data_IF_978691900789
#
_entry.id   IF_978691900789
#
_cell.length_a   1.000
_cell.length_b   1.000
_cell.length_c   1.000
_cell.angle_alpha   90.00
_cell.angle_beta   90.00
_cell.angle_gamma   90.00
#
_symmetry.space_group_name_H-M   'P 1'
#
loop_
_entity.id
_entity.type
_entity.pdbx_description
1 polymer ?
#
# COMPACT_ATOMS: atom_id res chain seq x y z
N UNK A 1 19.05 10.69 -5.01
CA UNK A 1 20.33 9.99 -4.93
C UNK A 1 19.93 9.13 -6.01
N UNK A 2 20.65 8.72 -7.45
CA UNK A 2 20.48 8.01 -8.17
C UNK A 2 21.51 6.36 -7.89
N UNK A 3 20.40 5.44 -7.93
CA UNK A 3 20.91 4.30 -7.39
C UNK A 3 21.59 3.26 -8.92
N UNK A 4 22.69 2.73 -8.55
CA UNK A 4 22.84 2.20 -9.62
C UNK A 4 22.65 0.48 -9.20
N UNK A 5 22.83 -0.11 -10.49
CA UNK A 5 21.86 -0.99 -10.56
C UNK A 5 22.25 -2.44 -9.97
N UNK A 6 23.75 -2.65 -9.09
CA UNK A 6 24.14 -3.68 -8.58
C UNK A 6 24.73 -4.40 -7.48
N UNK A 7 24.06 -3.44 -6.32
CA UNK A 7 24.64 -3.48 -4.73
C UNK A 7 23.10 -3.63 -4.23
N UNK A 8 22.66 -4.90 -3.32
CA UNK A 8 21.73 -4.34 -2.08
C UNK A 8 22.16 -3.24 -1.83
N UNK A 9 20.99 -2.32 -1.80
CA UNK A 9 21.16 -1.06 -1.26
C UNK A 9 20.57 -0.66 0.14
N UNK A 10 22.07 -1.87 1.21
CA UNK A 10 21.77 -1.80 2.89
C UNK A 10 22.42 -0.67 2.89
N UNK A 11 21.33 0.17 3.87
CA UNK A 11 21.50 1.38 4.43
C UNK A 11 21.78 2.62 4.06
N UNK A 12 21.18 2.85 2.62
CA UNK A 12 21.25 4.10 1.72
C UNK A 12 20.98 5.48 2.66
N UNK A 13 19.63 5.40 3.53
CA UNK A 13 19.80 6.44 4.07
C UNK A 13 19.92 6.66 5.67
N UNK A 14 21.21 5.40 6.16
CA UNK A 14 21.61 5.86 7.61
C UNK A 14 22.50 6.71 7.73
N UNK A 15 23.29 7.35 6.39
CA UNK A 15 23.84 8.56 6.77
C UNK A 15 23.02 10.21 7.09
N UNK A 16 21.85 9.69 6.73
CA UNK A 16 21.10 11.08 6.82
C UNK A 16 20.31 10.89 8.18
N UNK A 17 20.75 10.92 8.92
CA UNK A 17 20.57 11.01 10.01
C UNK A 17 18.99 12.32 10.89
N UNK A 18 18.90 13.10 9.94
CA UNK A 18 18.04 14.08 10.26
C UNK A 18 16.92 13.97 9.61
N UNK A 19 17.04 13.06 8.56
CA UNK A 19 15.70 12.86 7.39
C UNK A 19 14.52 12.34 8.28
N UNK A 20 13.32 13.29 8.07
CA UNK A 20 12.07 13.32 8.54
C UNK A 20 10.88 12.67 7.67
N UNK A 21 11.45 13.24 6.38
CA UNK A 21 10.74 12.82 5.42
C UNK A 21 11.33 12.09 3.98
N UNK A 22 10.82 10.44 3.67
CA UNK A 22 11.15 10.25 2.73
C UNK A 22 9.98 9.43 1.51
N UNK A 23 10.05 10.11 0.37
CA UNK A 23 9.80 9.52 -0.80
C UNK A 23 10.68 8.65 -1.74
N UNK A 24 9.68 7.19 -1.95
CA UNK A 24 10.66 6.28 -2.85
C UNK A 24 9.46 6.42 -3.90
N UNK A 25 9.98 6.65 -5.15
CA UNK A 25 9.17 6.73 -6.47
C UNK A 25 10.31 6.05 -7.63
N UNK A 26 9.11 4.81 -8.49
CA UNK A 26 9.46 4.42 -9.53
C UNK A 26 10.18 2.76 -9.41
N UNK A 27 10.95 2.05 -10.11
CA UNK A 27 11.24 0.74 -10.42
C UNK A 27 12.41 0.63 -9.91
N UNK A 28 13.04 0.16 -8.73
CA UNK A 28 14.48 0.23 -7.74
C UNK A 28 14.83 -1.23 -7.24
N UNK A 29 15.48 -1.99 -6.91
CA UNK A 29 15.42 -2.87 -6.63
C UNK A 29 15.56 -3.24 -4.84
N UNK A 30 15.52 -3.89 -3.98
CA UNK A 30 15.36 -4.25 -2.64
C UNK A 30 16.24 -3.14 -2.10
N UNK A 31 15.59 -1.94 -1.01
CA UNK A 31 16.02 -0.95 -0.43
C UNK A 31 15.60 -1.65 0.96
N UNK A 32 16.42 -0.94 2.19
CA UNK A 32 16.35 -1.42 3.41
C UNK A 32 16.38 0.03 3.96
N UNK A 33 15.48 0.62 4.71
CA UNK A 33 15.48 2.08 5.06
C UNK A 33 15.76 1.63 7.44
N UNK A 34 16.88 2.33 7.19
CA UNK A 34 17.29 2.51 8.68
C UNK A 34 17.41 4.13 8.93
N UNK A 35 16.73 4.89 9.19
CA UNK A 35 17.06 6.21 9.77
C UNK A 35 15.92 6.41 10.77
N UNK A 36 16.53 6.93 11.38
CA UNK A 36 15.72 6.16 13.02
C UNK A 36 15.02 7.71 13.70
N UNK A 37 15.72 9.44 12.78
CA UNK A 37 14.16 10.32 12.47
C UNK A 37 13.39 10.41 11.50
N UNK A 38 13.05 8.93 10.81
CA UNK A 38 12.36 9.35 9.89
C UNK A 38 10.80 9.09 10.36
N UNK A 39 9.55 10.32 9.84
CA UNK A 39 8.57 10.58 10.62
C UNK A 39 7.51 9.89 9.44
N UNK A 40 7.83 10.52 8.13
CA UNK A 40 6.93 9.82 6.88
C UNK A 40 7.82 9.49 5.96
N UNK A 41 7.01 7.82 5.57
CA UNK A 41 7.83 7.32 4.53
C UNK A 41 6.35 7.17 3.33
N UNK A 42 6.62 7.53 2.13
CA UNK A 42 5.65 7.40 0.93
C UNK A 42 6.43 6.51 0.22
N UNK A 43 5.88 5.50 -0.05
CA UNK A 43 6.24 4.55 -1.19
C UNK A 43 5.55 4.82 -2.53
N UNK A 44 5.79 4.66 -4.00
CA UNK A 44 4.63 4.60 -4.65
C UNK A 44 5.75 3.96 -6.12
N UNK A 45 5.48 2.59 -6.19
CA UNK A 45 5.43 1.82 -7.47
C UNK A 45 6.91 1.23 -7.32
N UNK A 46 7.44 0.80 -6.06
CA UNK A 46 8.91 0.51 -5.56
C UNK A 46 8.45 -1.10 -5.10
N UNK A 47 9.57 -2.04 -5.42
CA UNK A 47 9.68 -3.12 -4.92
C UNK A 47 10.91 -3.98 -4.11
N UNK A 48 9.65 -4.42 -3.15
CA UNK A 48 10.82 -5.78 -2.33
C UNK A 48 11.33 -4.05 -1.28
N UNK A 49 10.53 -3.40 -0.64
CA UNK A 49 10.76 -2.62 0.35
C UNK A 49 11.17 -3.61 1.73
N UNK A 50 12.54 -3.49 2.72
CA UNK A 50 12.73 -3.46 4.08
C UNK A 50 12.79 -2.59 5.00
N UNK A 51 11.87 -1.99 5.64
CA UNK A 51 12.13 -1.11 6.95
C UNK A 51 12.48 -2.04 7.78
N UNK A 52 13.84 -1.54 8.06
CA UNK A 52 14.75 -2.55 9.15
C UNK A 52 14.97 -1.30 10.55
N UNK A 53 14.94 -0.29 10.30
CA UNK A 53 14.85 0.68 11.94
C UNK A 53 14.30 2.08 11.29
N UNK A 54 13.12 2.36 11.99
CA UNK A 54 12.52 3.70 11.92
C UNK A 54 11.44 4.04 13.08
N UNK A 55 11.91 3.88 14.40
CA UNK A 55 11.15 3.85 15.56
C UNK A 55 10.07 5.27 15.35
N UNK A 56 10.72 6.40 14.99
CA UNK A 56 9.98 7.45 14.99
C UNK A 56 8.65 7.46 13.91
N UNK A 57 8.65 6.61 12.79
CA UNK A 57 7.95 6.44 11.37
C UNK A 57 6.13 6.35 11.95
N UNK A 58 5.29 7.45 12.09
CA UNK A 58 4.22 8.17 12.33
C UNK A 58 3.06 7.64 11.69
N UNK A 59 3.60 7.76 10.04
CA UNK A 59 2.90 7.89 9.05
C UNK A 59 3.63 7.27 7.87
N UNK A 60 2.55 6.31 7.27
CA UNK A 60 3.17 5.31 6.15
C UNK A 60 1.85 5.59 4.83
N UNK A 61 2.89 5.57 3.56
CA UNK A 61 1.59 5.44 2.52
C UNK A 61 2.30 4.32 1.28
N UNK A 62 1.91 3.75 1.15
CA UNK A 62 2.37 2.97 -0.09
C UNK A 62 0.96 2.76 -1.08
N UNK A 63 1.37 2.85 -2.34
CA UNK A 63 1.21 2.87 -3.84
C UNK A 63 1.83 2.13 -4.66
N UNK A 64 0.91 1.23 -5.52
CA UNK A 64 1.73 0.44 -6.21
C UNK A 64 1.02 -1.22 -6.45
N UNK A 65 1.57 -2.03 -7.11
CA UNK A 65 1.33 -3.27 -6.98
C UNK A 65 2.03 -4.51 -5.92
N UNK A 66 1.67 -5.18 -6.19
CA UNK A 66 1.41 -6.36 -4.45
C UNK A 66 3.41 -6.99 -4.44
N UNK A 67 3.57 -5.55 -3.92
CA UNK A 67 5.37 -5.81 -3.85
C UNK A 67 5.35 -6.62 -2.34
N UNK A 68 6.39 -7.33 -1.82
CA UNK A 68 6.39 -7.32 -0.44
C UNK A 68 7.05 -6.67 0.45
N UNK A 69 6.52 -5.96 1.13
CA UNK A 69 6.67 -4.94 1.92
C UNK A 69 6.97 -5.56 3.78
N UNK A 70 7.93 -5.19 4.48
CA UNK A 70 8.18 -5.46 5.62
C UNK A 70 8.62 -4.55 6.42
N UNK A 71 7.60 -4.12 7.43
CA UNK A 71 7.91 -3.05 8.32
C UNK A 71 8.28 -4.22 9.75
N UNK A 72 8.80 -3.34 10.48
CA UNK A 72 9.18 -3.75 11.94
C UNK A 72 8.32 -3.97 12.74
N UNK A 73 8.40 -5.13 13.51
CA UNK A 73 6.98 -5.80 14.33
C UNK A 73 6.35 -4.96 15.65
N UNK A 74 7.76 -4.13 16.10
CA UNK A 74 7.55 -3.26 17.24
C UNK A 74 7.10 -1.68 16.35
N UNK A 75 6.61 -1.76 15.13
CA UNK A 75 6.20 -0.16 14.79
C UNK A 75 4.96 0.20 15.05
N UNK A 76 4.97 1.24 15.52
CA UNK A 76 4.00 2.09 15.89
C UNK A 76 3.60 3.14 15.40
N UNK A 77 2.86 2.66 14.13
CA UNK A 77 2.27 4.21 12.96
C UNK A 77 0.72 4.63 13.41
N UNK A 78 0.62 5.91 13.64
CA UNK A 78 -0.75 6.72 13.69
C UNK A 78 -1.53 6.24 12.69
N UNK A 79 -0.81 6.21 11.25
CA UNK A 79 -1.19 6.97 10.21
C UNK A 79 -0.87 5.87 8.99
N UNK A 80 -1.81 5.04 8.23
CA UNK A 80 -1.23 4.81 7.48
C UNK A 80 -2.18 4.28 5.75
N UNK A 81 -2.03 4.90 4.92
CA UNK A 81 -2.60 5.42 3.51
C UNK A 81 -1.59 3.80 2.46
N UNK A 82 -2.91 3.08 1.71
CA UNK A 82 -2.50 2.04 0.98
C UNK A 82 -3.32 2.03 -0.44
N UNK A 83 -2.88 1.83 -0.92
CA UNK A 83 -3.45 1.85 -2.39
C UNK A 83 -2.95 0.60 -3.20
N UNK A 84 -3.98 0.11 -3.51
CA UNK A 84 -2.93 -1.41 -4.17
C UNK A 84 -3.45 -1.64 -5.43
N UNK A 85 -2.84 -1.68 -6.73
CA UNK A 85 -3.59 -1.70 -8.14
C UNK A 85 -3.41 -3.49 -8.70
N UNK A 86 -4.36 -3.80 -8.98
CA UNK A 86 -4.15 -4.94 -9.88
C UNK A 86 -3.08 -4.87 -11.08
N UNK A 87 -2.17 -5.64 -11.37
CA UNK A 87 -1.37 -5.47 -12.34
C UNK A 87 -2.15 -5.80 -14.12
N UNK A 88 -1.74 -4.27 -14.67
CA UNK A 88 -2.66 -4.52 -15.87
C UNK A 88 -1.96 -5.48 -16.88
N UNK A 89 -2.53 -6.89 -16.66
CA UNK A 89 -1.47 -7.45 -18.16
C UNK A 89 -1.38 -6.98 -19.43
N UNK A 90 0.01 -7.45 -19.37
CA UNK A 90 0.63 -7.30 -20.67
C UNK A 90 2.01 -6.96 -20.91
N UNK A 91 2.41 -6.62 -20.13
CA UNK A 91 4.66 -6.61 -20.05
C UNK A 91 4.70 -7.16 -18.81
N UNK A 92 4.38 -7.88 -17.62
CA UNK A 92 4.92 -7.95 -16.62
C UNK A 92 5.34 -9.26 -16.77
N UNK A 93 6.18 -9.89 -17.49
CA UNK A 93 6.20 -11.65 -18.08
C UNK A 93 7.18 -12.00 -16.79
N UNK A 94 7.84 -11.20 -16.01
CA UNK A 94 8.68 -11.87 -14.80
C UNK A 94 7.76 -11.67 -13.50
N UNK A 95 6.49 -12.19 -13.46
CA UNK A 95 5.81 -12.14 -12.03
C UNK A 95 4.94 -13.06 -12.79
N UNK A 96 5.26 -14.53 -12.95
CA UNK A 96 4.57 -16.05 -12.91
C UNK A 96 3.11 -15.59 -13.50
N UNK A 97 2.52 -16.24 -14.32
CA UNK A 97 1.20 -15.82 -15.11
C UNK A 97 0.07 -16.98 -14.07
N UNK A 98 0.38 -17.51 -12.87
CA UNK A 98 -0.23 -18.06 -11.79
C UNK A 98 -0.29 -16.95 -10.84
N UNK A 99 -0.38 -15.70 -10.67
CA UNK A 99 -1.04 -15.21 -9.92
C UNK A 99 -2.49 -15.03 -9.00
N UNK A 100 -2.76 -16.39 -8.21
CA UNK A 100 -3.76 -16.58 -7.60
C UNK A 100 -4.52 -15.30 -7.43
N UNK A 101 -5.93 -14.91 -6.74
CA UNK A 101 -6.33 -14.15 -6.22
C UNK A 101 -6.27 -14.01 -4.82
N UNK A 102 -5.97 -15.64 -4.28
CA UNK A 102 -5.88 -15.74 -3.07
C UNK A 102 -4.17 -15.46 -2.68
N UNK A 103 -3.41 -15.94 -3.57
CA UNK A 103 -1.77 -15.49 -3.04
C UNK A 103 -1.71 -13.71 -3.20
N UNK A 104 -2.89 -12.92 -3.85
CA UNK A 104 -2.61 -11.57 -4.01
C UNK A 104 -3.33 -11.03 -2.15
N UNK A 105 -4.50 -11.73 -2.27
CA UNK A 105 -5.38 -11.84 -0.57
C UNK A 105 -4.65 -11.89 0.23
N UNK A 106 -3.65 -12.96 0.56
CA UNK A 106 -2.91 -12.73 1.45
C UNK A 106 -1.64 -12.49 1.65
N UNK A 107 -1.10 -11.20 0.71
CA UNK A 107 -0.03 -9.95 1.24
C UNK A 107 -0.41 -9.25 1.10
N UNK A 108 -2.03 -8.65 0.65
CA UNK A 108 -2.74 -7.46 1.56
C UNK A 108 -2.83 -8.31 3.34
N UNK A 109 -3.18 -9.20 3.41
CA UNK A 109 -3.53 -9.36 4.79
C UNK A 109 -2.34 -9.54 5.80
N UNK A 110 -1.37 -10.04 5.08
CA UNK A 110 0.24 -9.92 6.06
C UNK A 110 0.09 -8.64 6.25
N UNK A 111 -0.07 -7.32 5.21
CA UNK A 111 0.04 -5.70 5.38
C UNK A 111 -0.79 -5.86 6.55
N UNK A 112 -1.98 -5.72 6.34
CA UNK A 112 -2.80 -5.29 7.47
C UNK A 112 -2.59 -5.70 8.49
N UNK A 113 -1.57 -7.22 8.85
CA UNK A 113 -1.54 -7.58 10.12
C UNK A 113 -0.15 -7.00 10.53
N UNK A 114 0.72 -6.20 9.83
CA UNK A 114 2.01 -5.44 10.25
C UNK A 114 1.46 -4.26 10.49
N UNK A 115 0.32 -3.74 10.26
CA UNK A 115 -0.18 -2.42 10.38
C UNK A 115 -0.90 -2.44 11.55
N UNK A 116 -1.10 -3.33 12.49
CA UNK A 116 -2.31 -3.62 13.89
C UNK A 116 -1.86 -2.40 14.86
N UNK A 117 -1.54 -1.26 15.14
CA UNK A 117 -1.22 -0.15 15.55
C UNK A 117 -1.74 0.76 15.45
N UNK A 118 -2.44 0.89 14.07
CA UNK A 118 -2.78 2.33 13.32
C UNK A 118 -4.21 2.56 13.89
N UNK A 119 -4.17 3.86 13.77
CA UNK A 119 -5.39 4.70 14.23
C UNK A 119 -5.81 5.00 13.37
N UNK A 120 -5.47 5.63 11.99
CA UNK A 120 -6.03 6.14 10.62
C UNK A 120 -5.65 5.18 9.61
N UNK A 121 -6.82 4.59 8.84
CA UNK A 121 -6.20 3.88 8.01
C UNK A 121 -7.11 4.22 6.51
N UNK A 122 -6.71 4.55 5.45
CA UNK A 122 -6.83 4.51 4.27
C UNK A 122 -6.48 3.23 3.39
N UNK A 123 -7.75 3.19 2.74
CA UNK A 123 -7.70 1.82 1.85
C UNK A 123 -8.29 2.08 0.29
N UNK A 124 -8.00 1.71 -0.63
CA UNK A 124 -8.73 2.06 -1.72
C UNK A 124 -9.33 0.62 -2.18
N UNK A 125 -10.74 0.63 -3.29
CA UNK A 125 -11.40 -0.21 -3.29
C UNK A 125 -11.14 -1.75 -4.06
N UNK A 126 -9.87 -1.59 -4.56
CA UNK A 126 -9.38 -2.65 -5.30
C UNK A 126 -9.09 -3.63 -4.30
N UNK A 127 -8.49 -3.22 -2.97
CA UNK A 127 -7.76 -3.95 -1.65
C UNK A 127 -9.08 -4.53 -1.41
N UNK A 128 -10.70 -3.62 -1.11
CA UNK A 128 -11.51 -4.54 -0.78
C UNK A 128 -11.92 -6.08 -1.83
N UNK A 129 -11.86 -5.87 -2.84
CA UNK A 129 -12.25 -6.33 -4.23
C UNK A 129 -11.66 -7.66 -3.60
N UNK A 130 -10.15 -7.55 -3.77
CA UNK A 130 -9.31 -8.86 -3.59
C UNK A 130 -9.43 -9.41 -2.42
N UNK A 131 -9.84 -8.98 -1.54
CA UNK A 131 -9.97 -9.32 0.04
C UNK A 131 -11.43 -10.09 -0.22
N UNK A 132 -12.37 -9.55 -1.05
CA UNK A 132 -13.72 -9.93 -0.88
C UNK A 132 -14.56 -11.22 -1.67
N UNK A 133 -12.94 -11.55 -3.07
CA UNK A 133 -12.80 -12.92 -4.02
C UNK A 133 -12.17 -14.07 -2.37
N UNK A 134 -11.23 -13.66 -1.12
CA UNK A 134 -10.73 -14.34 -0.49
C UNK A 134 -11.39 -14.50 0.97
N UNK A 135 -12.50 -14.41 1.05
CA UNK A 135 -12.93 -14.04 2.40
C UNK A 135 -12.52 -15.58 3.27
N UNK A 136 -12.28 -16.70 3.10
CA UNK A 136 -12.10 -17.87 3.63
C UNK A 136 -11.09 -17.46 4.67
N UNK A 137 -9.96 -16.85 3.94
CA UNK A 137 -8.79 -16.08 4.63
C UNK A 137 -8.78 -15.45 5.87
N UNK A 138 -9.83 -14.49 5.83
CA UNK A 138 -9.84 -13.68 7.20
C UNK A 138 -11.00 -13.85 8.01
N UNK A 139 -12.24 -14.49 7.28
CA UNK A 139 -13.55 -14.98 7.93
C UNK A 139 -13.48 -15.65 9.07
N UNK A 140 -11.88 -16.35 9.91
CA UNK A 140 -11.76 -17.01 11.17
C UNK A 140 -10.58 -16.54 11.81
N UNK A 141 -9.86 -15.20 11.18
CA UNK A 141 -9.68 -14.43 11.73
C UNK A 141 -9.52 -13.31 12.52
N UNK A 142 -9.01 -12.87 13.91
CA UNK A 142 -9.38 -11.70 14.56
C UNK A 142 -8.61 -10.67 13.62
N UNK A 143 -9.44 -9.10 13.81
CA UNK A 143 -9.07 -7.96 13.00
C UNK A 143 -7.83 -7.94 13.91
N UNK A 144 -7.07 -7.36 12.59
CA UNK A 144 -6.27 -6.89 12.99
C UNK A 144 -5.21 -5.58 13.86
N UNK A 145 -6.63 -4.77 13.54
CA UNK A 145 -6.73 -3.75 14.50
C UNK A 145 -7.69 -3.39 16.06
N UNK A 146 -7.09 -3.41 16.84
CA UNK A 146 -6.89 -3.00 18.13
C UNK A 146 -7.26 -1.22 18.86
N UNK A 147 -6.82 -0.47 17.96
CA UNK A 147 -6.71 0.45 17.96
C UNK A 147 -7.27 1.71 17.15
N UNK A 148 -7.89 1.15 15.83
CA UNK A 148 -8.33 1.81 14.86
C UNK A 148 -9.51 3.01 15.46
N UNK A 149 -9.67 4.60 15.16
CA UNK A 149 -10.05 5.68 15.27
C UNK A 149 -11.23 5.64 13.63
N UNK A 150 -10.16 5.56 12.86
CA UNK A 150 -11.11 5.82 11.48
C UNK A 150 -10.39 5.08 10.13
N UNK A 151 -11.15 4.16 9.64
CA UNK A 151 -11.44 3.56 8.63
C UNK A 151 -11.60 4.56 7.52
N UNK A 152 -11.09 4.71 6.50
CA UNK A 152 -11.41 5.22 5.14
C UNK A 152 -11.39 4.44 3.84
N UNK A 153 -12.34 4.10 3.29
CA UNK A 153 -12.18 3.39 2.24
C UNK A 153 -12.54 4.38 0.77
N UNK A 154 -11.74 4.09 -0.42
CA UNK A 154 -11.53 5.79 -1.23
C UNK A 154 -11.96 4.82 -2.89
N UNK A 155 -13.11 4.98 -2.84
CA UNK A 155 -13.47 4.50 -4.19
C UNK A 155 -12.96 4.29 -5.69
N UNK A 156 -12.05 4.81 -5.65
CA UNK A 156 -11.52 5.21 -7.25
C UNK A 156 -10.84 4.02 -7.21
N UNK A 157 -11.42 3.51 -8.55
CA UNK A 157 -10.29 2.56 -9.37
C UNK A 157 -9.57 3.42 -10.40
N UNK A 158 -8.03 3.08 -10.14
CA UNK A 158 -7.69 4.35 -11.29
C UNK A 158 -7.42 3.78 -12.95
N UNK A 159 -8.68 2.82 -13.21
CA UNK A 159 -8.83 2.49 -14.78
C UNK A 159 -9.62 2.08 -15.32
N UNK A 160 -11.06 2.33 -14.64
CA UNK A 160 -12.29 2.36 -15.29
C UNK A 160 -12.34 3.96 -16.03
N UNK A 161 -12.37 4.28 -16.98
CA UNK A 161 -12.46 4.98 -17.80
C UNK A 161 -13.99 5.06 -18.32
N UNK A 162 -14.48 4.08 -18.35
CA UNK A 162 -16.65 3.66 -18.21
C UNK A 162 -16.76 4.16 -17.00
N UNK A 163 -17.72 4.78 -17.28
CA UNK A 163 -18.94 5.56 -16.74
C UNK A 163 -19.68 3.81 -16.27
N UNK A 164 -19.48 3.16 -15.33
CA UNK A 164 -20.22 1.85 -15.33
C UNK A 164 -20.85 2.36 -14.33
N UNK A 165 -22.10 2.69 -14.67
CA UNK A 165 -23.29 2.51 -13.40
C UNK A 165 -22.99 2.25 -12.17
N UNK A 166 -22.81 2.76 -11.02
CA UNK A 166 -22.16 2.38 -10.02
C UNK A 166 -22.70 1.08 -9.33
N UNK A 167 -22.07 0.41 -9.59
CA UNK A 167 -21.77 -0.87 -8.77
C UNK A 167 -21.61 -0.68 -7.37
N UNK A 168 -22.81 -1.17 -6.49
CA UNK A 168 -23.01 -0.75 -5.26
C UNK A 168 -22.24 -1.97 -5.05
N UNK A 169 -21.46 -1.62 -4.85
CA UNK A 169 -20.26 -2.69 -4.49
C UNK A 169 -20.40 -2.88 -2.92
N UNK A 170 -21.50 -3.86 -2.61
CA UNK A 170 -22.01 -4.23 -0.78
C UNK A 170 -20.68 -5.07 -0.85
N UNK A 171 -20.16 -3.89 0.11
CA UNK A 171 -18.69 -4.65 0.61
C UNK A 171 -19.37 -5.94 1.67
N UNK A 172 -18.51 -6.78 1.53
CA UNK A 172 -18.82 -7.89 1.85
C UNK A 172 -18.54 -7.96 3.72
N UNK A 173 -19.41 -8.25 4.35
CA UNK A 173 -19.95 -8.22 5.54
C UNK A 173 -18.59 -8.71 6.25
N UNK A 174 -18.29 -9.89 5.96
CA UNK A 174 -16.74 -9.95 6.56
C UNK A 174 -15.61 -9.59 6.85
N UNK A 175 -14.97 -9.30 5.14
CA UNK A 175 -14.17 -7.85 5.11
C UNK A 175 -14.22 -6.86 5.91
N UNK A 176 -15.55 -5.88 6.37
CA UNK A 176 -15.62 -5.34 7.03
C UNK A 176 -15.50 -5.97 8.99
N UNK A 177 -16.21 -6.95 9.11
CA UNK A 177 -16.00 -7.67 10.39
C UNK A 177 -14.73 -7.86 10.68
N UNK A 178 -13.78 -8.09 9.85
CA UNK A 178 -12.60 -8.51 9.71
C UNK A 178 -11.82 -6.92 10.09
N UNK A 179 -12.09 -5.90 9.24
CA UNK A 179 -11.23 -4.58 9.43
C UNK A 179 -11.71 -3.85 10.90
N UNK A 180 -12.88 -4.45 10.94
CA UNK A 180 -13.18 -2.92 12.41
C UNK A 180 -13.84 -4.00 13.17
N UNK A 181 -13.87 -4.85 13.78
CA UNK A 181 -14.44 -5.76 14.87
C UNK A 181 -13.52 -5.56 16.42
N UNK A 182 -12.11 -5.13 16.19
CA UNK A 182 -11.08 -5.09 16.64
C UNK A 182 -11.27 -3.71 17.52
N UNK A 183 -11.86 -2.94 16.50
CA UNK A 183 -12.38 -1.39 17.19
C UNK A 183 -13.90 -0.89 16.84
N UNK A 184 -14.37 -1.42 18.03
CA UNK A 184 -16.01 -1.08 17.85
C UNK A 184 -16.53 0.55 17.49
N UNK A 185 -15.30 1.73 17.72
CA UNK A 185 -15.45 2.95 18.05
C UNK A 185 -14.83 3.57 17.14
N UNK A 186 -14.56 2.80 15.61
CA UNK A 186 -13.63 3.26 14.84
C UNK A 186 -15.14 3.86 14.04
N UNK A 187 -14.80 5.64 13.31
CA UNK A 187 -15.69 5.46 12.15
C UNK A 187 -15.17 4.97 10.76
N UNK A 188 -15.95 4.45 10.12
CA UNK A 188 -16.08 4.11 8.47
C UNK A 188 -16.55 4.82 7.76
N UNK A 189 -16.02 5.31 6.59
CA UNK A 189 -16.25 6.35 5.54
C UNK A 189 -15.98 6.00 4.40
N UNK A 190 -16.96 6.63 3.74
CA UNK A 190 -16.39 6.04 1.82
C UNK A 190 -15.89 7.45 1.42
N UNK A 191 -14.89 7.45 0.79
CA UNK A 191 -14.71 8.52 -0.09
C UNK A 191 -14.56 8.63 -1.22
N UNK A 192 -14.85 9.30 -2.42
CA UNK A 192 -15.04 9.79 -3.89
C UNK A 192 -13.61 10.89 -3.65
N UNK A 193 -13.21 10.26 -4.54
CA UNK A 193 -11.80 11.83 -4.88
C UNK A 193 -13.21 12.37 -5.50
N UNK A 194 -12.82 13.73 -5.47
CA UNK A 194 -13.45 14.63 -6.55
C UNK A 194 -11.99 14.19 -7.56
N UNK A 195 -12.06 14.88 -8.84
CA UNK A 195 -11.24 14.63 -9.94
C UNK A 195 -10.41 16.09 -9.21
N UNK A 196 -9.45 15.71 -8.40
CA UNK A 196 -8.62 17.36 -8.18
C UNK A 196 -7.56 17.29 -9.20
N UNK A 197 -7.34 17.76 -10.04
CA UNK A 197 -6.41 17.71 -11.42
C UNK A 197 -6.39 16.68 -12.29
N UNK A 198 -6.37 16.78 -13.73
CA UNK A 198 -5.87 16.33 -14.87
C UNK A 198 -3.85 15.81 -14.14
N UNK A 199 -3.96 14.54 -14.16
CA UNK A 199 -2.91 13.84 -14.02
C UNK A 199 -2.36 14.25 -15.95
N UNK A 200 -1.72 15.03 -16.12
CA UNK A 200 -0.57 15.41 -17.52
C UNK A 200 0.50 14.41 -17.56
N UNK A 201 0.18 13.09 -17.49
CA UNK A 201 1.10 12.18 -18.36
C UNK A 201 2.19 12.93 -19.20
N UNK A 202 2.96 13.64 -19.02
CA UNK A 202 4.45 13.91 -19.67
C UNK A 202 4.96 12.46 -20.17
N UNK A 203 4.15 11.96 -20.98
CA UNK A 203 5.56 11.02 -21.54
C UNK A 203 6.75 11.72 -22.51
N UNK A 204 7.85 11.66 -21.62
CA UNK A 204 9.28 12.02 -22.38
C UNK A 204 9.13 11.46 -23.24
N UNK A 205 9.11 10.97 -24.81
CA UNK A 205 9.82 10.40 -25.64
C UNK A 205 10.90 10.92 -25.55
N UNK A 206 11.97 10.29 -25.12
CA UNK A 206 13.69 10.66 -25.37
C UNK A 206 13.95 9.78 -26.98
N UNK A 207 13.49 10.63 -28.42
CA UNK A 207 14.32 10.10 -29.36
C UNK A 207 15.57 11.02 -28.87
N UNK A 208 16.40 10.43 -28.94
CA UNK A 208 17.91 11.21 -29.80
C UNK A 208 18.66 10.02 -31.04
N UNK A 209 17.98 10.72 -31.89
CA UNK A 209 19.08 10.67 -33.07
C UNK A 209 19.87 11.78 -33.07
N UNK A 210 21.38 11.28 -32.86
CA UNK A 210 22.42 12.21 -33.86
C UNK A 210 23.38 10.90 -33.65
#
# INVERSE_FOLDING_TARGET
VKLDDDKSSVGLFSNFVSLKNLTLRGYGHRVTVVTPQLKNLIIRNWERIHVASAPNLTSFQCEGHYYPLQLPADLHLDKADIFIFRPFDVYDLSLDETSDDNAKACKIVCLLQQLHSVKFLTLNLESIEILSTSVELISHQPSPFANLKSLKIYRKTYFTQKEQTQPKATMCTEVMKYLLDGSPGATFTMVSLEPKTKLTICRSLATKQF
#
